data_IF_444052677305
#
_entry.id   IF_444052677305
#
_cell.length_a   1.000
_cell.length_b   1.000
_cell.length_c   1.000
_cell.angle_alpha   90.00
_cell.angle_beta   90.00
_cell.angle_gamma   90.00
#
_symmetry.space_group_name_H-M   'P 1'
#
loop_
_entity.id
_entity.type
_entity.pdbx_description
1 polymer ?
#
# COMPACT_ATOMS: atom_id res chain seq x y z
N UNK A 1 21.24 -15.75 -14.79
CA UNK A 1 21.10 -13.80 -14.28
C UNK A 1 19.41 -13.68 -14.22
N UNK A 2 19.19 -13.18 -12.72
CA UNK A 2 18.00 -13.45 -12.17
C UNK A 2 17.37 -12.29 -12.92
N UNK A 3 16.18 -12.49 -13.97
CA UNK A 3 15.73 -11.64 -14.62
C UNK A 3 14.78 -10.03 -14.05
N UNK A 4 14.88 -10.32 -12.58
CA UNK A 4 14.63 -8.65 -12.00
C UNK A 4 15.77 -7.87 -11.71
N UNK A 5 16.87 -8.66 -11.69
CA UNK A 5 18.33 -8.18 -11.88
C UNK A 5 18.39 -7.65 -12.80
N UNK A 6 18.48 -8.41 -14.13
CA UNK A 6 18.80 -7.45 -15.30
C UNK A 6 17.75 -6.26 -16.07
N UNK A 7 16.61 -6.44 -15.36
CA UNK A 7 15.98 -5.27 -15.24
C UNK A 7 16.20 -3.95 -14.87
N UNK A 8 16.84 -4.51 -13.17
CA UNK A 8 17.42 -3.46 -12.59
C UNK A 8 18.83 -2.73 -13.13
N UNK A 9 19.79 -3.42 -13.75
CA UNK A 9 20.42 -2.78 -14.13
C UNK A 9 20.19 -2.08 -15.82
N UNK A 10 19.31 -1.76 -16.46
CA UNK A 10 18.76 -1.93 -17.66
C UNK A 10 18.31 -0.14 -17.04
N UNK A 11 17.51 -0.45 -16.04
CA UNK A 11 16.98 0.85 -15.03
C UNK A 11 17.91 1.68 -15.00
N UNK A 12 18.95 1.28 -14.29
CA UNK A 12 20.03 2.33 -14.06
C UNK A 12 20.68 2.96 -15.02
N UNK A 13 20.85 2.86 -16.24
CA UNK A 13 21.29 2.89 -17.50
C UNK A 13 20.37 4.42 -18.10
N UNK A 14 18.81 4.30 -17.53
CA UNK A 14 18.30 5.23 -17.89
C UNK A 14 17.20 5.78 -16.93
N UNK A 15 17.88 7.74 -17.09
CA UNK A 15 17.71 8.50 -15.44
C UNK A 15 15.88 8.27 -16.15
N UNK A 16 14.83 8.52 -17.21
CA UNK A 16 13.63 9.11 -16.83
C UNK A 16 12.83 7.28 -16.18
N UNK A 17 13.57 6.44 -16.61
CA UNK A 17 12.94 5.03 -16.24
C UNK A 17 13.57 4.52 -15.01
N UNK A 18 14.70 5.29 -14.36
CA UNK A 18 14.86 5.07 -12.78
C UNK A 18 14.15 6.28 -11.80
N UNK A 19 13.41 6.90 -12.56
CA UNK A 19 12.80 8.52 -11.81
C UNK A 19 11.37 7.67 -11.78
N UNK A 20 10.57 6.85 -12.26
CA UNK A 20 9.15 6.29 -12.50
C UNK A 20 9.06 4.95 -11.59
N UNK A 21 10.22 4.43 -11.65
CA UNK A 21 10.40 3.02 -10.97
C UNK A 21 10.86 3.66 -9.15
N UNK A 22 11.80 4.45 -8.77
CA UNK A 22 11.42 4.66 -7.33
C UNK A 22 10.20 5.61 -7.13
N UNK A 23 9.62 6.48 -7.98
CA UNK A 23 8.04 6.54 -7.58
C UNK A 23 7.19 5.64 -7.44
N UNK A 24 7.52 4.42 -8.34
CA UNK A 24 6.38 3.75 -8.24
C UNK A 24 6.96 2.61 -6.57
N UNK A 25 8.02 2.14 -6.48
CA UNK A 25 8.62 1.62 -5.13
C UNK A 25 7.99 2.71 -3.96
N UNK A 26 8.23 4.06 -4.25
CA UNK A 26 7.91 4.92 -2.95
C UNK A 26 6.64 4.67 -2.75
N UNK A 27 5.86 4.73 -3.81
CA UNK A 27 4.07 4.42 -3.24
C UNK A 27 4.01 2.78 -3.04
N UNK A 28 4.59 2.14 -3.00
CA UNK A 28 4.44 0.69 -2.69
C UNK A 28 4.58 0.44 -1.38
N UNK A 29 5.62 1.42 -1.07
CA UNK A 29 5.86 1.51 0.92
C UNK A 29 5.60 2.42 1.34
N UNK A 30 4.79 3.31 0.87
CA UNK A 30 3.92 4.14 1.55
C UNK A 30 2.18 3.74 2.18
N UNK A 31 1.91 2.43 0.91
CA UNK A 31 0.89 1.53 0.70
C UNK A 31 1.54 0.32 2.17
N UNK A 32 2.32 0.25 1.90
CA UNK A 32 2.73 -1.19 3.07
C UNK A 32 2.48 -0.67 4.37
N UNK A 33 2.99 0.78 4.75
CA UNK A 33 3.31 1.34 6.02
C UNK A 33 1.51 1.60 6.55
N UNK A 34 1.24 2.30 5.40
CA UNK A 34 -0.55 2.14 5.93
C UNK A 34 -1.40 1.20 6.22
N UNK A 35 -0.91 -0.36 5.04
CA UNK A 35 -1.39 -1.64 5.70
C UNK A 35 -0.70 -1.78 7.22
N UNK A 36 0.20 -1.64 7.39
CA UNK A 36 0.45 -1.77 8.90
C UNK A 36 -0.41 -0.74 9.96
N UNK A 37 -0.39 0.17 9.45
CA UNK A 37 -1.47 1.24 9.94
C UNK A 37 -3.21 0.44 10.60
N UNK A 38 -3.55 -0.25 9.35
CA UNK A 38 -4.79 -0.40 9.32
C UNK A 38 -5.18 -1.94 10.46
N UNK A 39 -3.81 -2.59 10.21
CA UNK A 39 -3.58 -4.24 11.14
C UNK A 39 -3.25 -3.51 12.31
N UNK A 40 -3.08 -2.34 12.67
CA UNK A 40 -2.70 -1.77 13.81
C UNK A 40 -4.33 -1.40 14.64
N UNK A 41 -5.05 -0.58 14.27
CA UNK A 41 -6.31 0.12 13.83
C UNK A 41 -7.14 -1.11 14.16
N UNK A 42 -7.35 -1.97 13.53
CA UNK A 42 -8.03 -3.55 13.74
C UNK A 42 -7.44 -4.13 14.85
N UNK A 43 -6.46 -4.33 15.43
CA UNK A 43 -5.98 -4.76 16.66
C UNK A 43 -6.26 -4.29 17.98
N UNK A 44 -6.12 -2.88 17.80
CA UNK A 44 -6.53 -1.75 18.83
C UNK A 44 -8.26 -1.54 19.16
N UNK A 45 -8.68 -1.77 17.68
CA UNK A 45 -10.06 -2.01 18.16
C UNK A 45 -10.27 -3.41 19.11
N UNK A 46 -10.19 -4.24 18.30
CA UNK A 46 -10.39 -5.98 18.83
C UNK A 46 -9.82 -5.73 20.95
N UNK A 47 -8.89 -5.20 21.01
CA UNK A 47 -8.66 -5.16 22.43
C UNK A 47 -9.13 -4.08 23.12
N UNK A 48 -9.43 -3.05 22.87
CA UNK A 48 -10.17 -1.88 23.26
C UNK A 48 -11.73 -2.19 23.44
N UNK A 49 -12.45 -2.91 22.68
CA UNK A 49 -13.73 -3.88 22.68
C UNK A 49 -13.61 -4.64 23.89
N UNK A 50 -12.87 -5.01 24.27
CA UNK A 50 -12.50 -6.15 25.51
C UNK A 50 -11.94 -5.56 26.86
N UNK A 51 -11.45 -4.75 26.75
CA UNK A 51 -10.71 -4.46 27.79
C UNK A 51 -11.10 -2.61 28.10
N UNK A 52 -11.91 -2.47 27.48
CA UNK A 52 -12.42 -1.21 27.86
C UNK A 52 -11.40 0.10 26.84
N UNK A 53 -10.09 0.15 27.01
CA UNK A 53 -9.49 0.17 26.44
C UNK A 53 -8.11 0.14 25.69
N UNK A 54 -7.18 0.75 24.93
CA UNK A 54 -5.69 0.30 24.25
C UNK A 54 -4.85 1.32 24.21
N UNK A 55 -4.00 1.66 24.89
CA UNK A 55 -3.11 2.46 24.68
C UNK A 55 -3.58 3.95 24.75
N UNK A 56 -4.62 3.66 25.84
CA UNK A 56 -5.39 4.93 25.95
C UNK A 56 -6.60 5.45 25.28
N UNK A 57 -6.67 4.64 24.10
CA UNK A 57 -7.58 5.06 23.32
C UNK A 57 -8.93 3.80 23.53
N UNK A 58 -10.26 4.37 23.19
CA UNK A 58 -11.43 4.04 23.09
C UNK A 58 -11.56 2.81 22.06
N UNK A 59 -12.33 2.08 21.93
CA UNK A 59 -12.69 1.81 20.69
C UNK A 59 -13.46 2.87 19.63
N UNK A 60 -14.42 3.04 20.19
CA UNK A 60 -14.87 5.01 19.62
C UNK A 60 -13.50 5.54 18.91
N UNK A 61 -12.49 5.68 19.30
CA UNK A 61 -11.04 6.31 18.85
C UNK A 61 -10.77 5.93 17.99
N UNK A 62 -10.40 4.36 18.00
CA UNK A 62 -9.86 3.49 17.46
C UNK A 62 -10.95 3.37 15.75
N UNK A 63 -12.08 3.32 15.67
CA UNK A 63 -13.24 3.79 15.08
C UNK A 63 -13.59 5.10 14.42
N UNK A 64 -13.16 6.10 14.85
CA UNK A 64 -12.65 7.45 14.42
C UNK A 64 -11.09 7.36 13.58
N UNK A 65 -10.43 6.87 13.61
CA UNK A 65 -9.29 7.02 13.08
C UNK A 65 -8.92 5.93 11.89
N UNK A 66 -9.92 4.61 12.42
CA UNK A 66 -10.03 3.78 11.22
C UNK A 66 -10.85 4.76 10.32
N UNK A 67 -11.86 5.25 10.48
CA UNK A 67 -12.64 6.32 9.26
C UNK A 67 -11.62 7.18 8.35
N UNK A 68 -10.70 7.75 9.01
CA UNK A 68 -10.17 8.77 8.48
C UNK A 68 -8.87 8.14 7.83
N UNK A 69 -7.96 7.19 8.42
CA UNK A 69 -7.51 6.61 7.54
C UNK A 69 -7.92 5.66 6.20
N UNK A 70 -9.12 5.23 6.66
CA UNK A 70 -9.99 4.34 5.19
C UNK A 70 -9.92 5.12 4.16
N UNK A 71 -10.53 6.36 4.36
CA UNK A 71 -10.47 7.02 3.42
C UNK A 71 -9.23 8.08 2.51
N UNK A 72 -8.01 7.93 3.47
CA UNK A 72 -6.53 8.37 2.71
C UNK A 72 -6.00 6.79 2.28
N UNK A 73 -6.28 5.31 2.73
CA UNK A 73 -5.75 4.31 2.19
C UNK A 73 -6.50 4.07 1.00
N UNK A 74 -7.82 4.74 0.89
CA UNK A 74 -8.33 4.10 -0.36
C UNK A 74 -8.29 5.42 -1.61
N UNK A 75 -7.90 6.32 -1.41
CA UNK A 75 -6.91 7.32 -2.32
C UNK A 75 -5.55 6.56 -2.94
N UNK A 76 -5.01 6.33 -1.88
CA UNK A 76 -3.30 5.60 -2.13
C UNK A 76 -3.56 4.60 -2.96
N UNK A 77 -4.31 3.40 -2.67
CA UNK A 77 -4.97 2.28 -3.90
C UNK A 77 -5.22 3.06 -5.29
N UNK A 78 -6.38 4.05 -5.41
CA UNK A 78 -6.40 4.26 -6.36
C UNK A 78 -5.45 4.76 -7.24
N UNK A 79 -4.77 5.97 -6.73
CA UNK A 79 -3.41 6.35 -7.45
C UNK A 79 -2.26 4.89 -7.76
N UNK A 80 -1.61 4.13 -6.98
CA UNK A 80 -1.40 2.74 -7.38
C UNK A 80 -2.27 1.61 -8.51
N UNK A 81 -2.80 1.53 -8.30
CA UNK A 81 -3.95 1.08 -9.52
C UNK A 81 -3.78 1.98 -10.48
N UNK A 82 -3.55 2.89 -10.82
CA UNK A 82 -3.67 3.64 -12.03
C UNK A 82 -2.25 3.59 -12.27
N UNK A 83 -1.19 3.82 -11.51
CA UNK A 83 0.01 4.20 -11.88
C UNK A 83 0.65 2.63 -11.90
N UNK A 84 -0.01 1.37 -11.89
CA UNK A 84 0.03 -0.22 -12.14
C UNK A 84 -0.72 -0.25 -13.22
N UNK A 85 -1.47 0.02 -13.67
CA UNK A 85 -2.95 -0.59 -15.08
C UNK A 85 -2.22 -1.31 -16.12
N UNK A 86 -1.14 -0.48 -16.72
CA UNK A 86 -0.29 -1.37 -17.98
C UNK A 86 -0.09 -2.80 -17.42
N UNK A 87 0.50 -3.19 -15.80
CA UNK A 87 0.86 -4.12 -15.77
C UNK A 87 -0.65 -4.84 -14.93
N UNK A 88 -1.45 -4.76 -14.69
CA UNK A 88 -2.55 -5.14 -14.48
C UNK A 88 -3.11 -5.53 -15.96
N UNK A 89 -3.14 -5.19 -16.68
CA UNK A 89 -3.86 -5.05 -17.46
C UNK A 89 -2.85 -6.44 -18.56
N UNK A 90 -1.92 -6.62 -18.36
CA UNK A 90 -1.16 -7.37 -18.66
C UNK A 90 -0.84 -8.83 -17.82
N UNK A 91 -1.37 -8.67 -16.53
CA UNK A 91 -1.83 -9.74 -15.55
C UNK A 91 -3.45 -10.34 -16.35
N UNK A 92 -4.53 -9.22 -16.35
CA UNK A 92 -5.28 -9.84 -16.87
C UNK A 92 -5.44 -10.62 -18.45
N UNK A 93 -4.59 -9.72 -19.52
CA UNK A 93 -4.69 -10.54 -19.98
C UNK A 93 -3.19 -12.09 -20.58
N UNK A 94 -2.81 -12.31 -19.00
CA UNK A 94 -2.55 -13.68 -18.79
C UNK A 94 -3.40 -14.65 -18.15
N UNK A 95 -4.42 -14.26 -17.30
CA UNK A 95 -5.63 -14.69 -16.96
C UNK A 95 -6.71 -14.90 -17.95
N UNK A 96 -7.02 -14.11 -18.82
CA UNK A 96 -8.37 -14.01 -19.81
C UNK A 96 -7.72 -14.52 -21.36
N UNK A 97 -6.59 -14.25 -21.49
CA UNK A 97 -6.33 -14.70 -23.20
C UNK A 97 -5.62 -13.46 -23.18
#
# INVERSE_FOLDING_TARGET
MDPMAKAFEEAKRNPKLRKKLKIKAAFSLILFVGFLGVIFITIGTLISSKNGSFLGMTQLDFLKLRARYGIVMMFLIIIHLLMNRGIMKKELEMLFG
#
